data_IF_740629356999
#
_entry.id   IF_740629356999
#
_cell.length_a   1.000
_cell.length_b   1.000
_cell.length_c   1.000
_cell.angle_alpha   90.00
_cell.angle_beta   90.00
_cell.angle_gamma   90.00
#
_symmetry.space_group_name_H-M   'P 1'
#
loop_
_entity.id
_entity.type
_entity.pdbx_description
1 polymer ?
#
# COMPACT_ATOMS: atom_id res chain seq x y z
N UNK A 1 4.28 19.82 -7.94
CA UNK A 1 3.65 19.11 -6.22
C UNK A 1 2.70 17.88 -6.61
N UNK A 2 2.86 16.47 -5.82
CA UNK A 2 2.42 15.47 -6.74
C UNK A 2 1.33 14.93 -5.54
N UNK A 3 0.29 15.42 -5.68
CA UNK A 3 -1.15 14.95 -4.91
C UNK A 3 -1.18 14.71 -3.03
N UNK A 4 0.25 15.66 -3.04
CA UNK A 4 -0.06 15.98 -1.12
C UNK A 4 -1.37 17.37 -1.20
N UNK A 5 -1.67 16.97 0.02
CA UNK A 5 -2.95 18.37 -0.30
C UNK A 5 -2.23 19.64 0.36
N UNK A 6 -2.72 20.49 -0.18
CA UNK A 6 -2.44 21.86 0.62
C UNK A 6 -1.58 21.98 1.50
N UNK A 7 -2.69 21.59 2.53
CA UNK A 7 -2.74 21.75 4.12
C UNK A 7 -1.42 21.18 4.81
N UNK A 8 -0.88 20.24 4.01
CA UNK A 8 0.32 19.15 4.28
C UNK A 8 1.33 19.50 3.88
N UNK A 9 1.49 20.37 2.47
CA UNK A 9 2.32 20.95 2.05
C UNK A 9 2.94 22.12 2.72
N UNK A 10 1.73 23.03 3.60
CA UNK A 10 1.99 24.35 4.41
C UNK A 10 2.50 23.27 5.41
N UNK A 11 2.30 22.69 6.41
CA UNK A 11 2.76 22.24 7.33
C UNK A 11 4.13 21.87 7.19
N UNK A 12 4.22 20.63 6.44
CA UNK A 12 5.77 20.76 6.25
C UNK A 12 6.56 21.54 5.42
N UNK A 13 6.25 22.65 4.99
CA UNK A 13 6.67 24.15 4.49
C UNK A 13 7.26 24.75 6.02
N UNK A 14 6.33 25.04 6.78
CA UNK A 14 6.67 25.59 7.83
C UNK A 14 7.50 24.65 9.14
N UNK A 15 7.80 23.11 9.22
CA UNK A 15 8.13 22.21 9.91
C UNK A 15 9.79 22.65 9.21
N UNK A 16 9.62 22.15 8.20
CA UNK A 16 10.97 21.99 7.05
C UNK A 16 12.07 23.63 7.55
N UNK A 17 11.69 24.82 7.38
CA UNK A 17 11.93 26.03 7.60
C UNK A 17 12.46 26.39 9.21
N UNK A 18 12.02 25.38 9.65
CA UNK A 18 12.20 25.30 11.63
C UNK A 18 13.77 24.20 11.42
N UNK A 19 13.95 22.97 10.08
CA UNK A 19 14.45 22.08 10.30
C UNK A 19 16.19 22.06 11.15
N UNK A 20 16.12 23.69 10.88
CA UNK A 20 17.86 24.02 11.42
C UNK A 20 17.90 23.51 13.00
N UNK A 21 16.60 23.78 13.57
CA UNK A 21 16.59 23.72 15.61
C UNK A 21 16.15 22.11 16.24
N UNK A 22 15.47 21.58 15.05
CA UNK A 22 14.29 20.81 14.80
C UNK A 22 14.60 18.96 13.74
N UNK A 23 14.54 17.57 14.07
CA UNK A 23 14.50 17.03 13.24
C UNK A 23 12.57 16.94 12.53
N UNK A 24 12.66 17.00 11.03
CA UNK A 24 11.47 16.62 11.17
C UNK A 24 11.36 14.87 10.55
N UNK A 25 10.07 14.50 10.71
CA UNK A 25 9.80 13.26 10.47
C UNK A 25 8.49 13.18 9.92
N UNK A 26 8.75 12.63 8.45
CA UNK A 26 7.20 12.58 7.72
C UNK A 26 7.41 10.79 7.47
N UNK A 27 6.27 10.91 8.54
CA UNK A 27 5.74 9.35 7.86
C UNK A 27 4.51 9.11 7.26
N UNK A 28 4.36 7.78 6.88
CA UNK A 28 2.94 7.59 5.94
C UNK A 28 3.34 6.66 4.92
N UNK A 29 2.16 5.76 4.67
CA UNK A 29 2.70 4.63 3.11
C UNK A 29 3.40 5.48 2.27
N UNK A 30 3.93 3.82 1.53
CA UNK A 30 4.70 4.10 0.35
C UNK A 30 4.40 4.61 -0.47
N UNK A 31 4.57 5.78 -1.57
CA UNK A 31 4.44 6.09 -2.78
C UNK A 31 3.05 7.29 -2.19
N UNK A 32 2.88 7.98 -0.55
CA UNK A 32 2.15 8.96 -0.73
C UNK A 32 3.01 10.43 -0.72
N UNK A 33 4.27 10.34 -1.70
CA UNK A 33 4.46 11.68 -2.02
C UNK A 33 6.18 12.02 -0.62
N UNK A 34 6.25 11.67 -0.29
CA UNK A 34 7.30 12.07 0.81
C UNK A 34 8.25 12.79 0.56
N UNK A 35 9.02 11.82 -0.45
CA UNK A 35 10.24 12.42 -0.91
C UNK A 35 10.10 13.58 -2.24
N UNK A 36 9.74 13.62 -2.90
CA UNK A 36 9.05 14.31 -3.96
C UNK A 36 8.24 15.81 -3.34
N UNK A 37 7.73 16.03 -2.13
CA UNK A 37 8.04 16.38 -1.17
C UNK A 37 8.71 17.64 -0.70
N UNK A 38 9.72 16.81 -0.04
CA UNK A 38 10.91 16.88 0.58
C UNK A 38 12.05 17.58 -0.36
N UNK A 39 11.91 17.20 -1.23
CA UNK A 39 12.92 17.69 -2.77
C UNK A 39 12.36 18.93 -3.10
N UNK A 40 10.84 18.81 -3.32
CA UNK A 40 9.98 20.06 -4.09
C UNK A 40 10.51 21.44 -3.00
N UNK A 41 10.35 21.03 -2.15
CA UNK A 41 10.54 22.49 -0.77
C UNK A 41 12.27 22.17 -0.77
N UNK A 42 13.24 21.51 -0.94
CA UNK A 42 14.43 22.11 -0.50
C UNK A 42 14.93 22.91 -2.23
N UNK A 43 14.53 22.16 -3.16
CA UNK A 43 14.47 23.19 -4.46
C UNK A 43 13.72 24.54 -4.00
N UNK A 44 12.86 24.90 -3.60
CA UNK A 44 12.11 25.92 -3.57
C UNK A 44 13.11 27.65 -2.61
N UNK A 45 13.72 26.47 -1.69
CA UNK A 45 14.13 27.31 -0.40
C UNK A 45 16.07 27.57 -0.80
N UNK A 46 16.34 26.77 -2.08
CA UNK A 46 17.89 26.56 -2.28
C UNK A 46 18.29 26.04 -1.41
N UNK A 47 17.95 25.00 -0.42
CA UNK A 47 18.48 24.32 0.68
C UNK A 47 19.21 22.72 -0.33
N UNK A 48 20.53 22.69 -0.15
CA UNK A 48 21.40 21.56 -0.47
C UNK A 48 20.70 20.03 0.10
N UNK A 49 19.54 19.24 -0.92
CA UNK A 49 19.12 18.06 -0.52
C UNK A 49 20.31 17.07 -0.39
N UNK A 50 20.77 16.44 0.77
CA UNK A 50 21.64 15.03 0.60
C UNK A 50 21.18 14.16 1.14
N UNK A 51 20.67 13.37 0.32
CA UNK A 51 20.66 11.79 0.46
C UNK A 51 21.16 11.12 1.46
N UNK A 52 20.83 10.80 2.40
CA UNK A 52 22.00 9.54 3.48
C UNK A 52 21.56 8.60 3.77
N UNK A 53 22.22 7.41 3.36
CA UNK A 53 21.70 6.12 3.81
C UNK A 53 21.81 5.69 5.20
N UNK A 54 22.73 5.90 5.98
CA UNK A 54 23.25 5.15 7.51
C UNK A 54 22.86 6.65 8.01
N UNK A 55 22.44 6.60 9.59
CA UNK A 55 22.62 7.45 10.73
C UNK A 55 24.62 7.60 10.74
N UNK A 56 25.13 6.84 10.95
CA UNK A 56 26.35 7.29 11.07
C UNK A 56 27.24 8.13 9.69
N UNK A 57 26.66 8.10 8.64
CA UNK A 57 27.40 8.92 7.35
C UNK A 57 26.90 10.28 8.26
N UNK A 58 25.41 10.38 8.25
CA UNK A 58 25.35 11.23 9.12
C UNK A 58 25.92 12.15 10.26
N UNK A 59 26.34 11.27 11.08
CA UNK A 59 27.24 11.59 11.87
C UNK A 59 28.72 12.23 11.54
N UNK A 60 29.05 11.36 10.61
CA UNK A 60 30.43 12.10 10.20
C UNK A 60 30.18 13.42 9.47
N UNK A 61 29.16 13.60 8.59
CA UNK A 61 28.82 14.95 7.91
C UNK A 61 29.34 16.47 8.98
N UNK A 62 30.04 17.23 8.35
CA UNK A 62 29.89 18.44 9.46
C UNK A 62 28.18 19.31 8.77
N UNK A 63 27.75 19.54 10.21
CA UNK A 63 26.78 20.21 9.84
C UNK A 63 27.11 21.95 9.11
N UNK A 64 26.20 21.79 7.71
CA UNK A 64 26.74 23.13 7.00
C UNK A 64 25.17 23.91 7.31
N UNK A 65 25.42 24.93 6.92
CA UNK A 65 24.39 25.92 7.36
C UNK A 65 22.92 26.02 6.25
N UNK A 66 23.59 25.42 5.22
CA UNK A 66 22.53 25.50 4.12
C UNK A 66 22.20 23.56 3.45
N UNK A 67 22.42 23.14 4.08
CA UNK A 67 22.08 21.54 3.55
C UNK A 67 20.75 21.14 4.44
N UNK A 68 20.23 20.12 4.03
CA UNK A 68 19.12 19.23 4.24
C UNK A 68 19.40 18.11 4.00
N UNK A 69 19.41 17.18 5.44
CA UNK A 69 19.78 15.56 5.25
C UNK A 69 18.55 15.05 5.00
N UNK A 70 18.34 14.54 4.02
CA UNK A 70 17.20 13.12 4.22
C UNK A 70 17.71 11.56 4.10
N UNK A 71 17.00 10.80 5.06
CA UNK A 71 17.33 9.56 5.74
C UNK A 71 16.24 8.68 5.62
N UNK A 72 16.39 7.67 4.70
CA UNK A 72 15.16 7.03 5.32
C UNK A 72 15.18 5.52 6.25
N UNK A 73 14.54 6.12 7.37
CA UNK A 73 14.33 4.96 8.46
C UNK A 73 13.20 4.07 8.65
N UNK A 74 13.48 2.28 8.35
CA UNK A 74 12.17 1.64 8.79
C UNK A 74 12.66 1.32 10.07
N UNK A 75 13.51 1.36 10.59
CA UNK A 75 13.47 1.06 12.53
C UNK A 75 14.12 2.33 13.30
N UNK A 76 14.08 1.96 14.49
CA UNK A 76 14.44 2.85 15.54
C UNK A 76 16.16 3.48 15.55
N UNK A 77 16.44 4.59 15.76
CA UNK A 77 17.76 5.02 15.74
C UNK A 77 18.27 4.31 17.82
N UNK A 78 19.39 3.61 17.50
CA UNK A 78 19.94 3.24 18.59
C UNK A 78 20.23 4.52 19.69
N UNK A 79 19.48 4.52 20.80
CA UNK A 79 19.58 5.82 21.73
C UNK A 79 20.87 6.08 22.59
N UNK A 80 21.93 6.78 21.39
CA UNK A 80 22.72 7.74 22.02
C UNK A 80 22.65 8.82 22.25
N UNK A 81 22.75 8.90 24.33
CA UNK A 81 22.20 9.67 25.15
C UNK A 81 22.02 11.16 24.72
N UNK A 82 22.95 11.62 23.56
CA UNK A 82 22.84 13.32 23.54
C UNK A 82 23.43 13.64 22.06
N UNK A 83 22.70 13.03 21.13
CA UNK A 83 22.90 13.40 19.41
C UNK A 83 21.75 13.95 19.14
N UNK A 84 22.21 15.34 18.63
CA UNK A 84 21.43 16.10 17.97
C UNK A 84 20.96 16.26 16.64
N UNK A 85 19.88 15.34 16.33
CA UNK A 85 19.87 15.64 15.08
C UNK A 85 19.37 16.71 14.04
N UNK A 86 20.06 17.70 14.00
CA UNK A 86 19.53 19.06 13.55
C UNK A 86 19.64 19.11 12.14
N UNK A 87 18.38 19.80 11.75
CA UNK A 87 18.64 19.94 10.04
C UNK A 87 18.48 18.40 8.92
N UNK A 88 18.12 17.14 10.00
CA UNK A 88 17.75 15.92 9.53
C UNK A 88 16.31 16.07 9.28
N UNK A 89 16.09 15.22 8.27
CA UNK A 89 14.27 15.14 7.52
C UNK A 89 14.42 13.39 7.46
N UNK A 90 13.53 12.51 8.43
CA UNK A 90 13.82 11.43 8.05
C UNK A 90 12.03 11.09 8.01
N UNK A 91 12.49 10.22 6.58
CA UNK A 91 11.43 9.29 5.74
C UNK A 91 11.42 7.95 6.54
N UNK A 92 9.95 7.79 6.57
CA UNK A 92 9.29 6.25 7.60
C UNK A 92 7.73 5.97 7.17
N UNK A 93 7.82 4.41 7.24
CA UNK A 93 6.25 4.26 7.46
C UNK A 93 5.81 4.02 8.79
N UNK A 94 6.53 3.97 9.34
CA UNK A 94 6.23 4.06 11.15
C UNK A 94 6.06 5.11 11.82
N UNK A 95 4.37 5.68 11.85
CA UNK A 95 4.15 6.73 12.71
C UNK A 95 4.21 7.51 13.70
N UNK A 96 5.00 6.22 14.88
CA UNK A 96 5.49 6.55 16.24
C UNK A 96 7.04 6.74 16.25
N UNK A 97 7.66 7.11 14.66
CA UNK A 97 9.12 6.77 15.46
C UNK A 97 9.53 8.26 15.67
N UNK A 98 8.97 9.33 15.31
CA UNK A 98 9.17 10.57 16.14
C UNK A 98 9.34 10.79 17.43
N UNK A 99 8.65 9.57 18.27
CA UNK A 99 8.63 9.58 19.66
C UNK A 99 9.95 9.21 20.52
N UNK A 100 10.58 8.54 19.76
CA UNK A 100 11.69 8.07 19.50
C UNK A 100 12.95 9.35 19.48
N UNK A 101 12.75 10.22 18.35
CA UNK A 101 13.77 11.11 18.23
C UNK A 101 13.71 12.34 19.12
N UNK A 102 14.62 13.24 19.70
CA UNK A 102 14.37 14.08 20.28
C UNK A 102 13.94 14.98 19.46
N UNK A 103 13.13 16.54 19.59
CA UNK A 103 13.00 17.43 19.14
C UNK A 103 12.67 17.24 17.56
N UNK A 104 11.72 16.20 18.01
CA UNK A 104 11.52 16.05 16.48
C UNK A 104 9.66 16.59 16.13
N UNK A 105 9.72 17.10 14.94
CA UNK A 105 8.68 17.45 14.54
C UNK A 105 7.39 16.62 13.34
N UNK A 106 6.53 15.70 13.80
CA UNK A 106 5.90 14.89 13.00
C UNK A 106 4.44 15.22 12.17
N UNK A 107 5.06 15.07 10.87
CA UNK A 107 4.27 14.86 9.73
C UNK A 107 3.42 14.12 9.23
N UNK A 108 2.13 13.68 9.33
CA UNK A 108 1.65 12.28 9.03
C UNK A 108 1.46 12.45 7.29
N UNK A 109 2.00 11.90 6.79
CA UNK A 109 1.28 11.80 5.23
C UNK A 109 0.05 10.71 4.82
N UNK A 110 -1.13 11.41 4.14
CA UNK A 110 -1.84 10.29 3.97
C UNK A 110 -1.68 9.50 2.83
N UNK A 111 -2.66 7.99 2.79
CA UNK A 111 -2.16 7.70 1.33
C UNK A 111 -3.50 8.49 0.47
N UNK A 112 -2.49 8.51 -0.68
CA UNK A 112 -3.19 9.65 -1.64
C UNK A 112 -4.71 9.47 -2.09
N UNK A 113 -5.53 10.21 -2.01
CA UNK A 113 -6.99 9.67 -2.64
C UNK A 113 -6.89 9.05 -3.95
N UNK A 114 -8.20 8.28 -3.93
CA UNK A 114 -8.32 8.07 -5.68
C UNK A 114 -8.78 9.00 -6.50
N UNK A 115 -9.44 10.22 -6.37
CA UNK A 115 -9.29 11.07 -7.10
C UNK A 115 -8.22 11.80 -7.19
N UNK A 116 -7.07 12.19 -6.38
CA UNK A 116 -5.64 12.31 -6.30
C UNK A 116 -4.81 11.06 -7.04
N UNK A 117 -4.87 10.12 -6.66
CA UNK A 117 -4.07 9.18 -7.91
C UNK A 117 -4.50 9.44 -9.62
N UNK A 118 -5.61 9.29 -9.72
CA UNK A 118 -6.15 9.49 -10.94
C UNK A 118 -5.68 10.42 -11.68
N UNK A 119 -5.55 11.36 -11.29
CA UNK A 119 -4.69 12.84 -11.92
C UNK A 119 -3.29 12.70 -12.31
N UNK A 120 -2.88 12.33 -11.64
CA UNK A 120 -1.54 11.97 -11.54
C UNK A 120 -0.84 10.82 -12.26
N UNK A 121 -1.98 9.86 -12.90
CA UNK A 121 -1.43 9.03 -13.24
C UNK A 121 -2.30 8.94 -14.77
N UNK A 122 -2.05 10.44 -15.12
CA UNK A 122 -2.80 10.80 -16.85
C UNK A 122 -2.91 9.81 -17.58
N UNK A 123 -1.41 8.64 -17.73
CA UNK A 123 -2.01 7.51 -18.68
C UNK A 123 -3.03 6.04 -18.00
N UNK A 124 -3.22 6.30 -16.77
CA UNK A 124 -4.06 5.02 -16.18
C UNK A 124 -5.12 4.97 -17.41
N UNK A 125 -5.01 3.90 -18.14
CA UNK A 125 -5.55 3.73 -19.26
C UNK A 125 -7.51 3.35 -19.13
N UNK A 126 -8.84 4.14 -19.15
CA UNK A 126 -10.14 4.07 -18.39
C UNK A 126 -10.54 2.62 -18.02
N UNK A 127 -9.56 1.89 -18.86
CA UNK A 127 -10.22 0.40 -18.64
C UNK A 127 -8.93 0.05 -17.30
N UNK A 128 -8.64 0.62 -16.72
CA UNK A 128 -7.75 -0.24 -15.45
C UNK A 128 -8.64 0.19 -14.41
N UNK A 129 -8.38 -0.91 -13.66
CA UNK A 129 -9.30 -1.54 -12.34
C UNK A 129 -8.26 -0.16 -11.17
N UNK A 130 -9.86 0.40 -10.16
CA UNK A 130 -8.90 1.45 -9.43
C UNK A 130 -8.20 0.79 -9.03
N UNK A 131 -8.20 -0.65 -8.24
CA UNK A 131 -7.52 -0.91 -7.30
C UNK A 131 -5.56 -1.10 -7.86
N UNK A 132 -5.76 -1.36 -8.85
CA UNK A 132 -4.38 -1.26 -9.83
C UNK A 132 -3.68 0.00 -9.82
N UNK A 133 -4.76 0.88 -10.56
CA UNK A 133 -4.49 2.25 -10.31
C UNK A 133 -3.78 2.68 -8.99
N UNK A 134 -4.85 2.12 -7.92
CA UNK A 134 -4.09 2.83 -6.31
C UNK A 134 -2.54 2.09 -6.16
N UNK A 135 -2.41 0.65 -6.43
CA UNK A 135 -1.63 -0.13 -6.64
C UNK A 135 -0.37 0.63 -7.28
N UNK A 136 0.41 0.81 -8.26
CA UNK A 136 0.74 1.37 -9.39
C UNK A 136 0.91 2.68 -9.24
N UNK A 137 -0.17 3.55 -8.59
CA UNK A 137 0.59 4.76 -7.74
C UNK A 137 1.30 4.68 -6.51
N UNK A 138 1.45 3.82 -6.37
CA UNK A 138 2.95 3.59 -4.74
C UNK A 138 3.89 3.21 -5.20
N UNK A 139 3.81 2.37 -6.57
CA UNK A 139 5.17 2.05 -7.05
C UNK A 139 5.96 3.48 -7.64
N UNK A 140 7.91 3.24 -8.26
CA UNK A 140 8.24 4.27 -8.69
C UNK A 140 7.90 4.40 -9.79
N UNK A 141 8.23 5.71 -10.59
CA UNK A 141 7.49 6.30 -11.66
C UNK A 141 7.55 5.64 -12.89
N UNK A 142 9.09 5.06 -13.01
CA UNK A 142 9.85 4.11 -13.94
C UNK A 142 8.66 2.12 -14.13
N UNK A 143 8.13 1.92 -12.85
CA UNK A 143 7.50 0.58 -12.93
C UNK A 143 6.31 1.16 -13.91
N UNK A 144 5.72 2.54 -12.85
CA UNK A 144 4.94 3.01 -13.43
C UNK A 144 4.08 3.12 -14.89
N UNK A 145 5.39 3.98 -15.58
CA UNK A 145 5.34 3.70 -16.81
C UNK A 145 5.33 2.34 -17.36
N UNK A 146 5.72 1.34 -17.11
CA UNK A 146 6.40 0.01 -18.14
C UNK A 146 4.85 -0.91 -17.88
N UNK A 147 4.27 -0.82 -16.30
CA UNK A 147 3.32 -1.75 -16.36
C UNK A 147 2.05 -1.14 -16.64
N UNK A 148 1.75 0.45 -17.73
CA UNK A 148 1.18 1.15 -18.41
C UNK A 148 0.89 0.96 -19.58
N UNK A 149 2.35 0.31 -20.27
CA UNK A 149 3.06 0.31 -21.76
C UNK A 149 2.32 -0.89 -21.90
N UNK A 150 2.84 -2.39 -20.94
CA UNK A 150 2.71 -3.91 -21.23
C UNK A 150 1.42 -4.40 -21.38
N UNK A 151 0.26 -3.57 -20.74
CA UNK A 151 -0.89 -4.05 -20.30
C UNK A 151 -2.46 -3.93 -21.63
N UNK A 152 -2.06 -4.61 -23.28
CA UNK A 152 -2.62 -4.49 -23.74
C UNK A 152 -4.00 -5.88 -23.94
N UNK A 153 -4.21 -6.75 -22.41
CA UNK A 153 -5.57 -7.30 -22.12
C UNK A 153 -6.81 -6.24 -21.31
N UNK A 154 -7.28 -6.30 -21.44
CA UNK A 154 -8.43 -5.84 -20.33
C UNK A 154 -8.40 -6.07 -19.08
N UNK A 155 -7.81 -5.69 -18.15
CA UNK A 155 -7.97 -6.02 -16.57
C UNK A 155 -9.49 -6.66 -16.09
N UNK A 156 -9.66 -7.25 -16.06
CA UNK A 156 -10.86 -7.80 -15.72
C UNK A 156 -10.82 -7.42 -13.64
N UNK A 157 -11.52 -6.27 -13.49
CA UNK A 157 -11.43 -5.90 -11.69
C UNK A 157 -11.28 -7.23 -11.21
N UNK A 158 -10.55 -6.85 -9.69
CA UNK A 158 -10.58 -8.00 -9.21
C UNK A 158 -11.88 -8.50 -8.43
N UNK A 159 -12.58 -7.50 -7.93
CA UNK A 159 -14.37 -7.82 -7.84
C UNK A 159 -14.88 -8.25 -8.78
N UNK A 160 -14.69 -7.66 -10.24
CA UNK A 160 -15.58 -8.87 -11.10
C UNK A 160 -14.93 -10.36 -11.21
N UNK A 161 -13.81 -10.65 -11.03
CA UNK A 161 -13.26 -11.71 -10.54
C UNK A 161 -13.61 -12.05 -9.70
N UNK A 162 -14.14 -12.07 -8.37
CA UNK A 162 -14.74 -12.54 -7.25
C UNK A 162 -16.22 -12.61 -7.75
N UNK A 163 -16.88 -11.59 -8.33
CA UNK A 163 -18.48 -11.83 -8.82
C UNK A 163 -18.36 -13.01 -9.77
N UNK A 164 -17.48 -13.80 -10.45
CA UNK A 164 -17.57 -14.63 -11.05
C UNK A 164 -17.55 -16.03 -10.24
N UNK A 165 -16.84 -15.58 -9.42
CA UNK A 165 -16.81 -16.92 -8.47
C UNK A 165 -18.18 -17.17 -7.53
N UNK A 166 -18.48 -15.72 -7.47
CA UNK A 166 -19.58 -16.13 -5.97
C UNK A 166 -20.96 -16.06 -7.07
N UNK A 167 -20.97 -15.94 -7.95
CA UNK A 167 -22.40 -15.89 -9.05
C UNK A 167 -22.43 -16.77 -10.05
N UNK A 168 -21.51 -17.82 -9.85
CA UNK A 168 -21.23 -18.80 -10.97
C UNK A 168 -22.73 -19.56 -10.89
N UNK A 169 -23.02 -20.34 -12.09
CA UNK A 169 -23.98 -21.03 -12.78
C UNK A 169 -23.92 -21.98 -13.07
N UNK A 170 -22.75 -22.99 -13.25
CA UNK A 170 -22.10 -23.91 -14.43
C UNK A 170 -21.16 -24.88 -12.83
N UNK A 171 -21.64 -26.48 -12.87
CA UNK A 171 -21.09 -26.82 -12.34
C UNK A 171 -19.49 -27.28 -12.19
N UNK A 172 -18.90 -26.84 -13.18
CA UNK A 172 -17.47 -27.26 -13.31
C UNK A 172 -16.67 -25.79 -13.24
N UNK A 173 -15.80 -25.48 -12.78
CA UNK A 173 -14.51 -24.15 -12.84
C UNK A 173 -14.54 -24.09 -14.05
N UNK A 174 -14.88 -22.24 -14.61
CA UNK A 174 -14.05 -22.70 -15.89
C UNK A 174 -12.91 -22.39 -15.94
N UNK A 175 -11.55 -22.74 -17.19
CA UNK A 175 -10.42 -22.45 -16.95
C UNK A 175 -9.62 -21.13 -16.58
N UNK A 176 -10.61 -20.21 -17.20
CA UNK A 176 -10.54 -18.81 -16.60
C UNK A 176 -10.43 -18.32 -15.87
N UNK A 177 -11.09 -18.75 -14.78
CA UNK A 177 -11.10 -18.43 -13.30
C UNK A 177 -10.00 -18.80 -12.74
N UNK A 178 -8.80 -20.12 -13.06
CA UNK A 178 -7.97 -20.38 -12.92
C UNK A 178 -6.88 -19.83 -13.18
N UNK A 179 -6.78 -18.99 -13.85
CA UNK A 179 -5.95 -18.12 -14.98
C UNK A 179 -5.66 -17.03 -14.26
N UNK A 180 -7.17 -16.25 -13.95
CA UNK A 180 -7.66 -15.26 -13.08
C UNK A 180 -6.95 -15.38 -11.52
N UNK A 181 -7.30 -16.26 -11.41
CA UNK A 181 -6.14 -17.01 -9.68
C UNK A 181 -4.91 -16.74 -9.88
N UNK A 182 -4.37 -17.32 -10.86
CA UNK A 182 -2.94 -17.16 -10.69
C UNK A 182 -2.80 -15.66 -11.15
N UNK A 183 -3.09 -14.59 -11.85
CA UNK A 183 -3.02 -13.60 -11.78
C UNK A 183 -3.22 -12.46 -10.83
N UNK A 184 -3.39 -13.24 -9.63
CA UNK A 184 -4.33 -12.31 -8.47
C UNK A 184 -3.57 -13.46 -7.09
N UNK A 185 -3.50 -12.55 -6.25
CA UNK A 185 -2.64 -13.30 -5.22
C UNK A 185 -3.65 -14.14 -4.52
N UNK A 186 -3.25 -15.25 -4.83
CA UNK A 186 -4.20 -16.47 -3.92
C UNK A 186 -4.90 -16.32 -2.56
N UNK A 187 -3.80 -15.79 -2.12
CA UNK A 187 -3.85 -15.24 -0.31
C UNK A 187 -5.12 -14.53 -0.49
N UNK A 188 -4.78 -13.33 -1.19
CA UNK A 188 -6.14 -11.94 -1.06
C UNK A 188 -7.36 -12.86 -1.73
N UNK A 189 -7.41 -13.76 -2.62
CA UNK A 189 -8.90 -13.85 -3.45
C UNK A 189 -9.81 -14.93 -2.23
N UNK A 190 -8.24 -15.97 -1.39
CA UNK A 190 -9.32 -16.63 -0.55
C UNK A 190 -9.95 -15.89 0.90
N UNK A 191 -9.11 -14.79 0.92
CA UNK A 191 -9.37 -13.97 2.40
C UNK A 191 -10.97 -13.21 2.07
N UNK A 192 -10.86 -12.76 0.86
CA UNK A 192 -12.12 -12.21 0.40
C UNK A 192 -13.15 -13.00 0.12
N UNK A 193 -12.88 -14.23 -0.07
CA UNK A 193 -14.04 -15.08 -0.41
C UNK A 193 -14.47 -15.54 1.55
N UNK A 194 -13.75 -15.54 2.29
CA UNK A 194 -13.55 -16.48 3.49
C UNK A 194 -15.22 -15.24 4.44
N UNK A 195 -14.83 -13.96 3.84
CA UNK A 195 -15.35 -12.64 4.19
C UNK A 195 -17.16 -12.48 3.50
N UNK A 196 -16.99 -12.99 2.25
CA UNK A 196 -17.87 -12.98 1.74
C UNK A 196 -18.93 -14.05 1.22
N UNK A 197 -18.40 -15.35 1.55
CA UNK A 197 -19.18 -16.81 1.45
C UNK A 197 -20.41 -17.19 2.28
N UNK A 198 -20.44 -16.49 3.27
CA UNK A 198 -21.15 -16.52 4.46
C UNK A 198 -22.54 -15.94 3.83
N UNK A 199 -22.64 -14.87 3.05
CA UNK A 199 -23.70 -14.25 2.46
C UNK A 199 -24.02 -14.98 1.37
N UNK A 200 -23.69 -15.96 0.75
CA UNK A 200 -24.02 -16.10 -0.80
C UNK A 200 -24.23 -18.09 -0.40
N UNK A 201 -24.10 -18.80 0.47
CA UNK A 201 -24.26 -19.95 0.91
C UNK A 201 -25.90 -20.57 1.89
N UNK A 202 -26.34 -21.24 1.22
CA UNK A 202 -27.29 -21.55 2.77
C UNK A 202 -26.92 -23.21 2.97
N UNK A 203 -25.74 -23.69 2.44
CA UNK A 203 -25.39 -24.76 3.25
C UNK A 203 -24.16 -24.64 4.05
N UNK A 204 -25.14 -24.47 5.75
CA UNK A 204 -23.93 -23.91 6.77
C UNK A 204 -22.92 -25.15 6.87
N UNK A 205 -23.32 -26.75 6.52
CA UNK A 205 -21.81 -27.55 6.81
C UNK A 205 -20.88 -27.09 6.01
N UNK A 206 -21.04 -27.47 4.46
CA UNK A 206 -20.47 -27.28 3.65
C UNK A 206 -19.57 -25.48 3.70
N UNK A 207 -20.63 -25.02 4.28
CA UNK A 207 -20.29 -23.31 4.38
C UNK A 207 -18.53 -23.86 5.74
N UNK A 208 -19.18 -24.17 6.81
CA UNK A 208 -18.41 -24.24 8.10
C UNK A 208 -16.80 -25.00 7.62
N UNK A 209 -17.32 -26.13 6.92
CA UNK A 209 -16.11 -27.25 5.87
C UNK A 209 -15.25 -26.00 5.32
N UNK A 210 -15.59 -25.22 4.28
CA UNK A 210 -14.61 -24.81 3.58
C UNK A 210 -14.07 -23.29 4.20
N UNK A 211 -14.92 -22.63 5.46
CA UNK A 211 -14.20 -21.60 6.33
C UNK A 211 -12.97 -22.13 6.57
N UNK A 212 -12.74 -23.32 7.81
CA UNK A 212 -12.09 -23.58 8.19
C UNK A 212 -11.02 -24.41 7.13
N UNK A 213 -10.71 -24.67 5.74
CA UNK A 213 -10.02 -25.15 5.29
C UNK A 213 -9.38 -23.82 4.90
N UNK A 214 -9.59 -22.78 4.51
CA UNK A 214 -9.49 -21.79 4.04
C UNK A 214 -8.57 -21.03 5.12
N UNK A 215 -9.28 -21.08 6.39
CA UNK A 215 -8.08 -20.47 7.50
C UNK A 215 -7.24 -21.35 8.00
N UNK A 216 -6.94 -22.41 7.45
CA UNK A 216 -5.84 -23.16 7.74
C UNK A 216 -4.75 -22.99 6.45
N UNK A 217 -5.51 -22.69 4.94
CA UNK A 217 -4.72 -22.40 4.37
C UNK A 217 -3.72 -21.21 4.39
N UNK A 218 -4.71 -20.04 4.59
CA UNK A 218 -4.19 -18.67 5.26
C UNK A 218 -3.30 -18.78 5.92
N UNK A 219 -3.23 -19.64 6.88
CA UNK A 219 -2.18 -19.57 8.25
C UNK A 219 -1.12 -20.03 8.01
N UNK A 220 -0.49 -21.06 7.26
CA UNK A 220 0.45 -21.51 6.35
C UNK A 220 0.77 -20.28 5.24
N UNK A 221 0.23 -19.50 4.87
CA UNK A 221 0.61 -18.34 3.55
C UNK A 221 0.07 -18.57 2.26
N UNK A 222 -0.94 -19.65 2.18
CA UNK A 222 -1.47 -19.93 1.27
C UNK A 222 -0.96 -20.26 0.09
N UNK A 223 -0.76 -21.65 -0.33
CA UNK A 223 -0.14 -22.20 -2.03
C UNK A 223 -1.26 -22.19 -2.98
N UNK A 224 -0.86 -21.95 -3.91
CA UNK A 224 -1.67 -21.67 -4.99
C UNK A 224 -2.46 -22.91 -5.39
N UNK A 225 -1.94 -24.35 -5.04
CA UNK A 225 -2.50 -25.18 -5.12
C UNK A 225 -3.81 -25.46 -3.92
N UNK A 226 -3.32 -25.22 -2.90
CA UNK A 226 -4.45 -24.79 -2.05
C UNK A 226 -5.38 -24.23 -2.21
N UNK A 227 -5.26 -23.09 -2.86
CA UNK A 227 -6.37 -22.04 -3.17
C UNK A 227 -7.16 -22.40 -4.44
N UNK A 228 -6.49 -23.10 -5.17
CA UNK A 228 -7.01 -24.58 -6.30
C UNK A 228 -8.29 -25.32 -5.92
N UNK A 229 -7.99 -25.99 -4.76
CA UNK A 229 -8.52 -26.86 -4.43
C UNK A 229 -10.01 -26.29 -3.86
N UNK A 230 -9.53 -25.62 -3.04
CA UNK A 230 -10.78 -24.59 -2.64
C UNK A 230 -11.96 -23.92 -3.09
N UNK A 231 -11.22 -23.23 -4.45
CA UNK A 231 -11.81 -22.72 -5.04
C UNK A 231 -12.91 -23.93 -5.64
N UNK A 232 -12.55 -25.22 -6.17
CA UNK A 232 -13.28 -26.26 -6.48
C UNK A 232 -14.48 -26.48 -5.26
N UNK A 233 -13.87 -26.80 -4.19
CA UNK A 233 -14.72 -27.02 -3.11
C UNK A 233 -15.88 -25.55 -3.06
N UNK A 234 -15.52 -24.37 -3.25
CA UNK A 234 -16.66 -23.19 -2.94
C UNK A 234 -17.30 -23.24 -4.19
N UNK A 235 -16.90 -23.96 -5.48
CA UNK A 235 -17.57 -23.33 -6.94
C UNK A 235 -18.66 -24.68 -6.35
N UNK A 236 -18.50 -26.02 -5.91
CA UNK A 236 -19.53 -27.08 -5.82
C UNK A 236 -20.90 -26.52 -4.60
N UNK A 237 -20.67 -25.57 -3.82
CA UNK A 237 -21.50 -25.24 -2.78
C UNK A 237 -23.00 -24.83 -3.54
N UNK A 238 -23.86 -25.15 -2.60
CA UNK A 238 -25.02 -24.89 -3.07
C UNK A 238 -25.36 -23.03 -2.41
N UNK A 239 -26.02 -22.36 -3.49
CA UNK A 239 -25.93 -21.17 -3.30
C UNK A 239 -27.37 -20.19 -2.85
N UNK A 240 -27.41 -19.08 -2.14
CA UNK A 240 -28.51 -18.20 -2.51
C UNK A 240 -28.12 -16.98 -3.39
N UNK A 241 -29.50 -17.04 -3.68
CA UNK A 241 -29.64 -15.61 -4.88
C UNK A 241 -28.51 -14.55 -4.41
N UNK A 242 -28.50 -13.76 -4.89
CA UNK A 242 -27.54 -12.85 -4.86
C UNK A 242 -27.58 -11.60 -3.72
N UNK A 243 -27.38 -11.45 -2.64
CA UNK A 243 -27.13 -10.92 -1.65
C UNK A 243 -25.92 -9.97 -1.51
N UNK A 244 -26.34 -8.67 -0.62
CA UNK A 244 -24.76 -7.41 -1.54
C UNK A 244 -23.51 -7.90 -0.45
N UNK A 245 -22.56 -7.86 -2.04
CA UNK A 245 -21.40 -7.66 -1.26
C UNK A 245 -20.84 -7.34 -0.25
N UNK A 246 -20.30 -7.67 0.69
CA UNK A 246 -19.74 -6.88 1.88
C UNK A 246 -18.17 -6.53 1.49
N UNK A 247 -18.15 -5.04 1.55
CA UNK A 247 -16.67 -4.47 1.27
C UNK A 247 -15.95 -4.77 2.43
N UNK A 248 -14.79 -5.33 2.44
CA UNK A 248 -14.06 -5.90 3.36
C UNK A 248 -13.92 -4.63 3.78
N UNK A 249 -13.84 -4.84 5.36
CA UNK A 249 -13.97 -4.04 6.72
C UNK A 249 -11.85 -4.07 7.92
N UNK A 250 -11.82 -4.88 7.27
CA UNK A 250 -10.54 -5.64 7.74
C UNK A 250 -9.45 -5.06 7.48
N UNK A 251 -8.92 -3.87 7.93
CA UNK A 251 -7.35 -3.07 7.58
C UNK A 251 -6.14 -3.73 7.24
N UNK A 252 -6.03 -4.93 8.46
CA UNK A 252 -4.76 -6.03 8.53
C UNK A 252 -4.55 -6.87 7.38
N UNK A 253 -4.75 -6.87 6.00
CA UNK A 253 -4.43 -7.67 5.17
C UNK A 253 -3.95 -7.41 4.28
N UNK A 254 -3.54 -6.18 4.37
CA UNK A 254 -3.13 -4.98 2.61
C UNK A 254 -1.65 -5.51 3.18
N UNK A 255 -1.23 -6.05 3.89
CA UNK A 255 0.69 -6.18 4.09
C UNK A 255 0.71 -7.67 3.34
N UNK A 256 0.94 -7.60 2.13
CA UNK A 256 2.34 -8.63 1.69
C UNK A 256 2.78 -7.55 0.45
#
# INVERSE_FOLDING_TARGET
>A
MDGVPPRKTQEARSALKNAKSSVVVLSGPIGCGKTSLVKSLSAEWSYDLVEIDTLDDYMEHRLCQDMVYLIRLSEVPPRKRNTKYRGMVVETENPYLYRQIRDAVPIHMNKPTQKTSRRLLPLARASMDLNTASAISGMPRPLQQRLVDESDEPCTSFFHFLGRILYHKTDVVPEQVFLLLSQNSALKTLTYLHENLPSFSKDLDALSTVLDQVSVAVSRGCREEDAVLLLAGIWAMERSPPKKFFQIRSSHYHEK
#
